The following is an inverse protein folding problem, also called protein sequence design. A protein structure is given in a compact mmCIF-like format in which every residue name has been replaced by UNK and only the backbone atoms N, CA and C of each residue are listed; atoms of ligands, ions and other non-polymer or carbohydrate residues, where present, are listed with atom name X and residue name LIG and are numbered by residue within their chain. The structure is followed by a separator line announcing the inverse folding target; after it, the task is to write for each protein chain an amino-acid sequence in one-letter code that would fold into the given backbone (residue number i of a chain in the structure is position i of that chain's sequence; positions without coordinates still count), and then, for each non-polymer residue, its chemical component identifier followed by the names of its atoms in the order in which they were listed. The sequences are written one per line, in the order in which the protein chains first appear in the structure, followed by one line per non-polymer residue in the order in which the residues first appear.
data_IF_021649448523
#
_entry.id   IF_021649448523
#
_cell.length_a   1.000
_cell.length_b   1.000
_cell.length_c   1.000
_cell.angle_alpha   90.00
_cell.angle_beta   90.00
_cell.angle_gamma   90.00
#
_symmetry.space_group_name_H-M   'P 1'
#
loop_
_entity.id
_entity.type
_entity.pdbx_description
1 polymer ?
#
# COMPACT_ATOMS: atom_id res chain seq x y z
N UNK A 1 -22.27 -41.89 57.68
CA UNK A 1 -22.92 -41.13 56.39
C UNK A 1 -21.90 -40.09 56.21
N UNK A 2 -20.80 -39.14 55.11
CA UNK A 2 -20.39 -40.27 54.29
C UNK A 2 -19.18 -39.19 53.66
N UNK A 3 -18.60 -39.95 53.22
CA UNK A 3 -16.92 -39.96 52.70
C UNK A 3 -16.35 -37.69 52.18
N UNK A 4 -15.52 -37.91 52.38
CA UNK A 4 -14.66 -36.60 51.39
C UNK A 4 -14.39 -37.39 49.65
N UNK A 5 -13.98 -36.49 49.07
CA UNK A 5 -12.44 -36.05 49.30
C UNK A 5 -12.59 -34.23 47.98
N UNK A 6 -11.14 -33.56 48.16
CA UNK A 6 -10.47 -32.68 46.95
C UNK A 6 -10.85 -33.16 45.81
N UNK A 7 -11.27 -31.82 45.39
CA UNK A 7 -10.87 -31.64 43.57
C UNK A 7 -10.44 -30.08 43.53
N UNK A 8 -9.15 -30.03 43.27
CA UNK A 8 -8.38 -28.90 42.44
C UNK A 8 -9.55 -28.31 41.09
N UNK A 9 -9.54 -27.34 41.19
CA UNK A 9 -9.91 -26.44 39.65
C UNK A 9 -9.12 -25.38 39.28
N UNK A 10 -7.88 -25.65 38.59
CA UNK A 10 -7.18 -24.68 38.16
C UNK A 10 -7.58 -24.23 36.95
N UNK A 11 -8.77 -23.30 36.53
CA UNK A 11 -9.35 -22.71 35.88
C UNK A 11 -9.30 -21.08 35.73
N UNK A 12 -8.75 -20.20 35.03
CA UNK A 12 -8.87 -19.95 33.52
C UNK A 12 -7.44 -19.20 33.06
N UNK A 13 -6.46 -19.60 33.10
CA UNK A 13 -5.32 -17.96 32.58
C UNK A 13 -5.55 -18.10 31.06
N UNK A 14 -6.83 -17.88 30.24
CA UNK A 14 -7.11 -17.71 28.80
C UNK A 14 -7.85 -16.87 28.09
N UNK A 15 -7.70 -16.11 28.42
CA UNK A 15 -8.57 -14.76 27.90
C UNK A 15 -8.02 -13.75 27.23
N UNK A 16 -6.95 -13.68 26.87
CA UNK A 16 -6.16 -12.52 26.11
C UNK A 16 -5.37 -12.84 24.65
N UNK A 17 -6.24 -13.25 23.86
CA UNK A 17 -5.86 -14.19 22.28
C UNK A 17 -6.40 -12.98 20.98
N UNK A 18 -7.43 -12.57 21.39
CA UNK A 18 -8.81 -12.39 20.01
C UNK A 18 -8.85 -10.87 19.29
N UNK A 19 -8.26 -10.48 20.93
CA UNK A 19 -7.73 -8.61 19.72
C UNK A 19 -7.16 -8.16 18.99
N UNK A 20 -6.05 -9.43 18.84
CA UNK A 20 -5.00 -9.01 17.95
C UNK A 20 -5.05 -9.43 16.37
N UNK A 21 -5.66 -10.13 16.01
CA UNK A 21 -6.17 -10.70 14.11
C UNK A 21 -6.32 -8.99 13.78
N UNK A 22 -7.44 -8.15 14.12
CA UNK A 22 -8.13 -7.27 13.84
C UNK A 22 -7.30 -5.94 13.82
N UNK A 23 -6.70 -5.62 14.80
CA UNK A 23 -5.62 -4.50 14.93
C UNK A 23 -4.37 -4.22 14.09
N UNK A 24 -4.34 -5.93 13.71
CA UNK A 24 -2.77 -6.42 12.73
C UNK A 24 -3.04 -5.70 11.17
N UNK A 25 -4.36 -5.94 10.72
CA UNK A 25 -5.11 -6.16 9.49
C UNK A 25 -5.36 -4.50 9.73
N UNK A 26 -6.01 -3.40 10.51
CA UNK A 26 -6.18 -2.23 10.47
C UNK A 26 -4.83 -1.30 10.25
N UNK A 27 -3.80 -2.00 10.73
CA UNK A 27 -2.60 -1.19 10.83
C UNK A 27 -1.69 -1.45 9.78
N UNK A 28 -2.08 -2.90 9.42
CA UNK A 28 -1.55 -2.99 7.80
C UNK A 28 -2.27 -2.37 6.58
N UNK A 29 -3.42 -2.02 6.57
CA UNK A 29 -4.16 -1.11 5.95
C UNK A 29 -3.82 0.59 5.93
N UNK A 30 -3.47 0.84 7.27
CA UNK A 30 -3.29 2.27 7.25
C UNK A 30 -2.09 2.26 6.78
N UNK A 31 -0.97 1.71 6.85
CA UNK A 31 0.26 1.66 6.09
C UNK A 31 0.04 1.34 4.84
N UNK A 32 -0.99 0.66 4.14
CA UNK A 32 -0.57 0.55 2.62
C UNK A 32 -1.68 1.79 1.96
N UNK A 33 -2.42 2.48 2.59
CA UNK A 33 -3.36 3.66 2.39
C UNK A 33 -2.28 5.04 2.04
N UNK A 34 -1.53 5.01 3.45
CA UNK A 34 -0.12 6.03 3.49
C UNK A 34 0.97 5.91 2.13
N UNK A 35 1.13 4.47 1.90
CA UNK A 35 1.79 4.06 0.30
C UNK A 35 1.46 4.55 -0.51
N UNK A 36 0.12 4.14 -0.95
CA UNK A 36 -1.16 4.59 -1.89
C UNK A 36 -1.40 5.83 -1.99
N UNK A 37 -1.57 6.76 -1.17
CA UNK A 37 -1.79 8.08 -1.15
C UNK A 37 -0.20 8.54 -1.86
N UNK A 38 1.25 8.59 -1.37
CA UNK A 38 2.29 8.89 -1.98
C UNK A 38 2.28 8.46 -3.14
N UNK A 39 2.04 7.42 -3.49
CA UNK A 39 2.51 6.39 -4.78
C UNK A 39 1.77 7.64 -5.98
N UNK A 40 0.56 7.94 -5.90
CA UNK A 40 -0.43 8.16 -6.59
C UNK A 40 -0.34 9.68 -6.73
N UNK A 41 -0.04 10.35 -5.86
CA UNK A 41 0.07 12.24 -5.63
C UNK A 41 0.95 12.76 -6.68
N UNK A 42 1.02 13.06 -7.55
CA UNK A 42 1.89 14.04 -8.22
C UNK A 42 1.52 15.07 -8.89
N UNK A 43 2.33 15.74 -8.68
CA UNK A 43 2.15 17.11 -9.24
C UNK A 43 3.13 17.26 -10.64
N UNK A 44 2.27 17.50 -11.89
CA UNK A 44 3.00 17.66 -12.94
C UNK A 44 4.06 18.84 -13.00
N UNK A 45 5.37 18.47 -13.78
CA UNK A 45 5.99 19.34 -13.90
C UNK A 45 6.94 18.94 -15.05
N UNK A 46 7.99 19.87 -15.75
CA UNK A 46 8.81 19.60 -16.53
C UNK A 46 9.96 19.24 -16.23
N UNK A 47 10.43 18.88 -15.24
CA UNK A 47 11.70 18.33 -14.20
C UNK A 47 11.19 16.98 -13.62
N UNK A 48 9.95 16.41 -13.83
CA UNK A 48 9.75 15.29 -13.25
C UNK A 48 10.80 14.12 -13.38
N UNK A 49 11.31 14.00 -14.73
CA UNK A 49 12.48 13.22 -14.70
C UNK A 49 13.81 13.48 -14.65
N UNK A 50 14.19 14.57 -14.25
CA UNK A 50 15.73 15.06 -14.00
C UNK A 50 16.11 13.70 -13.06
N UNK A 51 17.54 14.06 -12.91
CA UNK A 51 18.31 12.83 -11.94
C UNK A 51 17.55 13.47 -10.54
N UNK A 52 17.76 14.59 -9.95
CA UNK A 52 17.58 14.63 -8.98
C UNK A 52 15.93 14.41 -8.50
N UNK A 53 14.79 14.61 -9.32
CA UNK A 53 13.56 14.17 -9.23
C UNK A 53 14.00 13.06 -8.90
N UNK A 54 13.62 12.07 -9.84
CA UNK A 54 13.91 10.67 -9.51
C UNK A 54 15.17 10.47 -8.08
N UNK A 55 15.94 10.58 -7.94
CA UNK A 55 16.61 10.07 -6.73
C UNK A 55 15.46 10.94 -5.33
N UNK A 56 14.78 12.15 -5.53
CA UNK A 56 13.72 12.71 -4.49
C UNK A 56 12.46 11.76 -4.11
N UNK A 57 12.08 10.79 -5.85
CA UNK A 57 11.45 10.24 -5.09
C UNK A 57 11.33 8.88 -4.98
N UNK A 58 12.80 8.37 -5.14
CA UNK A 58 13.07 7.21 -4.87
C UNK A 58 13.11 7.33 -3.22
N UNK A 59 14.36 8.24 -2.66
CA UNK A 59 14.16 8.20 -1.09
C UNK A 59 12.57 8.70 -0.40
N UNK A 60 11.59 9.16 -0.96
CA UNK A 60 10.37 9.79 -0.74
C UNK A 60 9.84 8.17 -0.44
N UNK A 61 9.91 6.93 -1.38
CA UNK A 61 9.51 5.59 -1.30
C UNK A 61 9.70 5.10 0.12
N UNK A 62 10.97 4.54 -0.48
CA UNK A 62 11.70 3.97 1.06
C UNK A 62 11.20 3.53 2.37
N UNK A 63 10.54 4.63 2.62
CA UNK A 63 9.99 3.99 4.45
C UNK A 63 9.05 3.10 3.90
N UNK A 64 8.44 3.44 3.45
CA UNK A 64 7.00 2.34 2.83
C UNK A 64 7.39 1.22 2.59
N UNK A 65 8.90 0.52 2.23
CA UNK A 65 8.81 -0.55 1.62
C UNK A 65 10.03 -1.33 2.37
N UNK A 66 9.66 -3.24 2.33
CA UNK A 66 10.70 -3.43 2.94
C UNK A 66 11.78 -3.24 2.48
N UNK A 67 13.46 -3.63 2.56
CA UNK A 67 14.54 -3.45 2.16
C UNK A 67 14.53 -4.01 0.79
N UNK A 68 13.73 -5.74 0.90
CA UNK A 68 14.09 -6.13 -0.27
C UNK A 68 13.45 -5.94 -1.67
N UNK A 69 11.95 -4.68 -1.39
CA UNK A 69 11.20 -4.35 -2.01
C UNK A 69 11.75 -3.26 -2.57
N UNK A 70 12.28 -2.67 -2.13
CA UNK A 70 13.39 -0.52 -2.24
C UNK A 70 13.80 -1.83 -3.15
N UNK A 71 14.99 -2.45 -3.32
CA UNK A 71 15.51 -3.20 -3.95
C UNK A 71 15.34 -2.92 -5.63
N UNK A 72 13.92 -4.01 -5.44
CA UNK A 72 13.23 -4.40 -6.31
C UNK A 72 12.34 -2.91 -7.22
N UNK A 73 11.56 -2.03 -6.69
CA UNK A 73 10.72 -0.91 -6.99
C UNK A 73 11.77 -0.21 -8.01
N UNK A 74 13.38 -0.24 -7.14
CA UNK A 74 13.92 0.83 -7.95
C UNK A 74 14.79 0.48 -8.83
N UNK A 75 15.06 -0.70 -8.78
CA UNK A 75 16.14 -1.42 -9.73
C UNK A 75 15.15 -1.47 -11.16
N UNK A 76 13.60 -1.88 -10.71
CA UNK A 76 12.72 -2.09 -11.50
C UNK A 76 11.73 -0.50 -12.17
N UNK A 77 12.36 0.30 -11.57
CA UNK A 77 11.74 2.00 -11.56
C UNK A 77 9.77 2.05 -11.58
N UNK A 78 9.59 1.19 -10.67
CA UNK A 78 8.54 1.10 -10.50
C UNK A 78 7.62 2.05 -9.72
N UNK A 79 8.98 3.05 -8.75
CA UNK A 79 8.51 4.20 -7.85
C UNK A 79 8.15 5.40 -9.24
N UNK A 80 8.78 5.42 -10.32
CA UNK A 80 8.53 6.34 -11.19
C UNK A 80 7.43 5.86 -12.30
N UNK A 81 6.50 5.25 -12.40
CA UNK A 81 5.62 4.94 -13.09
C UNK A 81 4.53 5.87 -13.17
N UNK A 82 4.31 6.57 -11.83
CA UNK A 82 2.89 7.43 -11.48
C UNK A 82 3.88 9.20 -12.40
N UNK A 83 5.14 9.37 -12.37
CA UNK A 83 5.80 10.54 -13.35
C UNK A 83 5.57 9.74 -14.58
N UNK A 84 5.94 8.66 -14.95
CA UNK A 84 5.54 8.38 -16.69
C UNK A 84 4.29 8.78 -16.92
N UNK A 85 3.03 8.69 -15.93
CA UNK A 85 1.55 8.72 -16.42
C UNK A 85 1.57 10.32 -16.80
N UNK A 86 2.31 10.90 -15.30
CA UNK A 86 1.49 12.32 -15.76
C UNK A 86 3.00 13.35 -16.45
N UNK A 87 3.74 12.89 -16.75
CA UNK A 87 4.27 13.32 -17.90
C UNK A 87 3.78 12.85 -19.56
N UNK A 88 3.31 12.01 -19.59
CA UNK A 88 2.57 11.71 -20.57
C UNK A 88 1.52 12.30 -21.16
N UNK A 89 0.51 12.50 -20.01
CA UNK A 89 -0.77 12.69 -20.04
C UNK A 89 -0.84 14.45 -19.84
N UNK A 90 0.57 15.11 -19.36
CA UNK A 90 0.37 16.25 -18.92
C UNK A 90 -0.47 16.97 -17.98
N UNK A 91 -0.93 16.08 -17.02
CA UNK A 91 -1.92 15.96 -16.05
C UNK A 91 -1.19 15.44 -14.97
N UNK A 92 -1.86 16.62 -13.43
CA UNK A 92 -1.10 15.86 -12.39
C UNK A 92 -1.92 14.51 -11.73
N UNK A 93 -1.64 13.65 -10.88
CA UNK A 93 -2.49 12.61 -10.55
C UNK A 93 -2.95 12.76 -8.88
N UNK A 94 -3.77 12.07 -8.73
CA UNK A 94 -4.13 11.51 -7.19
C UNK A 94 -5.43 10.56 -7.05
N UNK A 95 -4.99 9.50 -5.85
CA UNK A 95 -6.04 8.56 -5.80
C UNK A 95 -7.29 9.60 -5.20
N UNK A 96 -8.40 8.43 -5.37
CA UNK A 96 -9.34 8.92 -5.25
C UNK A 96 -10.07 7.71 -4.51
N UNK A 97 -11.38 7.68 -3.92
CA UNK A 97 -11.82 6.02 -3.71
C UNK A 97 -11.54 4.55 -3.09
N UNK A 98 -9.99 5.23 -2.78
CA UNK A 98 -9.08 4.07 -2.50
C UNK A 98 -9.60 2.89 -1.43
N UNK A 99 -9.77 2.02 -1.45
CA UNK A 99 -10.93 0.96 -0.60
C UNK A 99 -9.34 -0.11 -0.84
N UNK A 100 -9.45 -0.58 0.61
CA UNK A 100 -8.57 -2.08 1.19
C UNK A 100 -9.82 -3.21 1.19
N UNK A 101 -9.27 -4.42 1.51
CA UNK A 101 -10.24 -5.46 1.44
C UNK A 101 -8.89 -6.95 1.37
N UNK A 102 -9.27 -7.00 2.41
CA UNK A 102 -8.39 -8.47 3.37
C UNK A 102 -8.43 -9.67 2.19
N UNK A 103 -6.96 -10.08 1.41
CA UNK A 103 -7.60 -11.13 0.74
C UNK A 103 -7.01 -12.22 1.63
N UNK A 104 -5.71 -12.25 2.47
CA UNK A 104 -4.82 -13.03 3.25
C UNK A 104 -4.29 -12.77 4.54
N UNK A 105 -3.99 -13.87 5.63
CA UNK A 105 -3.45 -13.17 6.52
C UNK A 105 -2.40 -14.29 7.34
N UNK A 106 -1.62 -14.45 7.67
CA UNK A 106 -0.64 -14.96 8.10
C UNK A 106 0.40 -14.05 9.15
N UNK A 107 0.82 -15.06 10.26
CA UNK A 107 1.65 -14.26 11.00
C UNK A 107 2.83 -13.00 10.70
N UNK A 108 2.78 -11.73 11.03
CA UNK A 108 3.42 -10.74 10.25
C UNK A 108 3.42 -10.48 8.80
N UNK A 109 2.19 -11.11 8.11
CA UNK A 109 1.70 -10.59 6.90
C UNK A 109 0.95 -10.57 6.73
N UNK A 110 -0.36 -9.22 5.63
CA UNK A 110 -1.16 -9.02 5.50
C UNK A 110 -1.03 -8.95 3.82
N UNK A 111 -2.10 -9.42 3.30
CA UNK A 111 -2.58 -9.20 1.65
C UNK A 111 -3.58 -8.63 1.53
N UNK A 112 -3.73 -7.51 0.99
CA UNK A 112 -4.86 -6.92 0.78
C UNK A 112 -5.22 -6.34 -0.61
N UNK A 113 -6.27 -6.84 -1.07
CA UNK A 113 -7.13 -6.18 -2.11
C UNK A 113 -7.08 -4.66 -2.33
N UNK A 114 -6.95 -3.62 -3.20
CA UNK A 114 -6.98 -2.52 -3.50
C UNK A 114 -8.06 -2.52 -4.55
N UNK A 115 -8.89 -1.31 -4.69
CA UNK A 115 -9.68 -0.83 -5.71
C UNK A 115 -9.07 0.56 -5.33
N UNK A 116 -8.87 1.72 -6.33
CA UNK A 116 -8.60 3.09 -6.37
C UNK A 116 -9.15 3.61 -7.83
N UNK A 117 -9.54 4.84 -7.82
CA UNK A 117 -9.79 5.64 -8.90
C UNK A 117 -8.43 6.67 -8.92
N UNK A 118 -7.51 6.32 -10.46
CA UNK A 118 -6.66 7.26 -10.23
C UNK A 118 -7.16 8.15 -11.31
N UNK A 119 -7.37 9.67 -10.39
CA UNK A 119 -7.78 10.83 -11.21
C UNK A 119 -6.99 12.14 -11.64
N UNK A 120 -6.94 12.08 -12.61
CA UNK A 120 -5.81 12.88 -13.72
C UNK A 120 -6.52 14.37 -13.88
N UNK A 121 -5.62 15.26 -13.55
CA UNK A 121 -5.91 16.57 -12.97
C UNK A 121 -4.69 17.74 -13.87
N UNK A 122 -5.74 18.77 -14.67
CA UNK A 122 -5.38 19.66 -15.06
C UNK A 122 -4.62 20.56 -14.30
N UNK A 123 -3.83 21.85 -15.25
CA UNK A 123 -3.10 23.09 -14.19
C UNK A 123 -4.37 23.53 -13.25
N UNK A 124 -5.65 23.41 -13.51
CA UNK A 124 -6.43 24.01 -12.64
C UNK A 124 -7.51 23.62 -11.21
N UNK A 125 -6.81 22.28 -11.28
CA UNK A 125 -6.68 21.41 -10.14
C UNK A 125 -8.24 20.63 -10.92
N UNK A 126 -8.83 20.64 -12.12
CA UNK A 126 -10.27 20.34 -12.61
C UNK A 126 -9.35 18.79 -13.06
N UNK A 127 -10.81 17.82 -12.57
CA UNK A 127 -10.28 16.67 -13.30
C UNK A 127 -10.90 16.26 -14.87
N UNK A 128 -9.62 15.85 -15.48
CA UNK A 128 -9.40 15.85 -17.02
C UNK A 128 -9.73 13.79 -17.15
N UNK A 129 -9.71 13.63 -15.97
CA UNK A 129 -9.42 11.84 -16.74
C UNK A 129 -9.91 11.17 -15.44
N UNK A 130 -10.77 9.92 -15.15
CA UNK A 130 -10.38 9.39 -14.40
C UNK A 130 -10.62 7.58 -14.84
N UNK A 131 -9.85 7.54 -13.84
CA UNK A 131 -9.63 5.45 -14.12
C UNK A 131 -9.29 4.61 -13.15
N UNK A 132 -10.09 3.63 -13.34
CA UNK A 132 -10.14 2.79 -11.97
C UNK A 132 -9.07 1.93 -12.12
N UNK A 133 -8.86 1.73 -10.86
CA UNK A 133 -7.27 0.35 -11.01
C UNK A 133 -7.60 -0.47 -9.89
N UNK A 134 -7.49 -1.61 -10.14
CA UNK A 134 -7.41 -2.75 -8.84
C UNK A 134 -5.92 -3.34 -8.75
N UNK A 135 -5.70 -3.55 -7.77
CA UNK A 135 -4.42 -4.77 -7.43
C UNK A 135 -4.33 -5.22 -6.15
N UNK A 136 -3.01 -5.90 -5.74
CA UNK A 136 -2.91 -6.86 -4.48
C UNK A 136 -1.48 -6.46 -3.91
N UNK A 137 -1.66 -5.56 -2.51
CA UNK A 137 -0.92 -5.38 -1.54
C UNK A 137 -0.40 -6.52 -0.87
N UNK A 138 0.71 -6.87 -1.02
CA UNK A 138 1.16 -7.28 0.21
C UNK A 138 2.26 -6.97 1.50
N UNK A 139 1.77 -7.40 2.70
CA UNK A 139 2.10 -6.51 3.89
C UNK A 139 2.98 -6.86 4.73
N UNK A 140 4.21 -6.41 4.96
CA UNK A 140 5.39 -7.36 6.31
C UNK A 140 4.96 -6.77 7.59
N UNK A 141 4.81 -7.40 8.61
CA UNK A 141 5.50 -6.30 9.83
C UNK A 141 6.94 -6.74 9.81
N UNK A 142 7.55 -5.44 9.88
CA UNK A 142 9.32 -5.36 10.22
C UNK A 142 9.26 -4.57 11.64
N UNK A 143 9.73 -5.43 12.74
CA UNK A 143 9.86 -4.61 13.84
C UNK A 143 8.39 -3.58 14.54
N UNK A 144 7.87 -4.09 14.33
CA UNK A 144 6.38 -3.48 14.71
C UNK A 144 6.47 -2.54 13.11
N UNK A 145 6.88 -2.26 12.21
CA UNK A 145 6.12 -1.31 11.20
C UNK A 145 5.44 -2.18 9.97
N UNK A 146 4.76 -2.05 9.58
CA UNK A 146 3.74 -2.60 8.61
C UNK A 146 4.53 -1.76 7.60
N UNK A 147 5.62 -2.71 6.25
CA UNK A 147 5.76 -1.67 4.80
C UNK A 147 5.41 -2.90 3.76
N UNK A 148 5.35 -2.37 2.60
CA UNK A 148 4.90 -3.22 1.29
C UNK A 148 6.50 -3.91 1.13
N UNK A 149 6.17 -5.28 1.00
CA UNK A 149 6.58 -6.26 0.23
C UNK A 149 6.81 -6.68 -1.11
N UNK A 150 5.29 -6.53 -1.54
CA UNK A 150 5.00 -6.29 -3.08
C UNK A 150 3.78 -5.56 -3.32
N UNK A 151 3.69 -5.40 -4.45
CA UNK A 151 2.85 -4.88 -4.95
C UNK A 151 2.35 -5.17 -6.35
N UNK A 152 1.35 -5.57 -6.64
CA UNK A 152 0.79 -6.39 -7.89
C UNK A 152 -0.62 -5.54 -8.28
N UNK A 153 0.07 -4.06 -9.09
CA UNK A 153 -0.63 -3.08 -9.58
C UNK A 153 -1.22 -3.50 -10.77
N UNK A 154 -2.41 -2.89 -11.60
CA UNK A 154 -3.04 -2.85 -12.52
C UNK A 154 -2.67 -2.28 -14.00
N UNK A 155 -1.05 -3.43 -14.37
CA UNK A 155 0.07 -2.75 -15.13
C UNK A 155 -0.62 -2.34 -16.58
N UNK A 156 -1.84 -3.14 -16.79
CA UNK A 156 -2.63 -2.69 -18.09
C UNK A 156 -3.43 -1.18 -18.22
N UNK A 157 -3.98 -1.16 -17.27
CA UNK A 157 -4.45 0.09 -16.97
C UNK A 157 -3.45 1.03 -16.98
N UNK A 158 -2.69 0.95 -16.24
CA UNK A 158 -1.20 2.34 -16.28
C UNK A 158 -0.53 2.65 -17.24
N UNK A 159 -0.24 1.36 -18.34
CA UNK A 159 0.15 0.95 -19.39
C UNK A 159 -0.32 1.48 -20.21
N UNK A 160 -1.57 1.73 -20.75
CA UNK A 160 -2.67 2.36 -21.67
C UNK A 160 -2.30 3.75 -21.24
N UNK A 161 -2.60 4.62 -20.26
CA UNK A 161 -2.09 5.98 -19.89
C UNK A 161 -0.46 6.50 -20.68
N UNK A 162 0.32 5.65 -20.58
CA UNK A 162 1.52 5.82 -21.12
C UNK A 162 2.19 5.85 -22.62
N UNK A 163 1.52 5.04 -23.43
CA UNK A 163 1.57 4.63 -24.56
C UNK A 163 0.44 4.35 -25.69
N UNK A 164 -1.14 4.90 -25.02
CA UNK A 164 -1.91 5.40 -25.79
C UNK A 164 -2.13 7.20 -25.91
#
# INVERSE_FOLDING_TARGET
MRKSPLILSMILLSLTLIMGCSSEVDDATKAAEKYKNVEYTIKVSDDLFSVESILARNEEMKPYFTEYYTEKAIGSRITTIPFQIANKQKLSLKPDNLKFTLSDQKKDIVELKYTCDLVLLDKDDKESKRVPLEGILTMFDVDGQWLVQGDRFDSEALMKLIYD
#
